data_IF_420294964413
#
_entry.id   IF_420294964413
#
_cell.length_a   1.000
_cell.length_b   1.000
_cell.length_c   1.000
_cell.angle_alpha   90.00
_cell.angle_beta   90.00
_cell.angle_gamma   90.00
#
_symmetry.space_group_name_H-M   'P 1'
#
loop_
_entity.id
_entity.type
_entity.pdbx_description
1 polymer ?
#
# COMPACT_ATOMS: atom_id res chain seq x y z
N UNK A 1 14.36 -4.52 11.31
CA UNK A 1 13.52 -3.38 10.75
C UNK A 1 13.98 -3.82 9.21
N UNK A 2 12.75 -3.63 8.73
CA UNK A 2 12.97 -4.23 6.40
C UNK A 2 13.94 -2.46 6.59
N UNK A 3 14.42 -3.21 5.46
CA UNK A 3 15.59 -1.41 5.03
C UNK A 3 14.48 -1.10 3.86
N UNK A 4 14.47 -0.21 3.95
CA UNK A 4 13.61 1.14 3.21
C UNK A 4 14.09 0.94 1.88
N UNK A 5 15.27 0.41 1.53
CA UNK A 5 15.23 0.01 -0.02
C UNK A 5 16.65 -0.80 -0.07
N UNK A 6 16.53 -1.94 -1.34
CA UNK A 6 17.29 -3.10 -1.37
C UNK A 6 18.27 -2.33 -2.24
N UNK A 7 17.74 -1.74 -3.23
CA UNK A 7 19.21 -0.75 -3.97
C UNK A 7 19.21 0.65 -4.35
N UNK A 8 20.60 1.36 -3.81
CA UNK A 8 20.89 2.10 -4.39
C UNK A 8 21.21 2.74 -5.31
N UNK A 9 20.00 4.32 -5.43
CA UNK A 9 20.45 4.42 -6.92
C UNK A 9 19.38 4.78 -7.53
N UNK A 10 18.43 3.60 -7.13
CA UNK A 10 16.72 3.60 -7.56
C UNK A 10 15.30 3.87 -6.72
N UNK A 11 14.49 4.31 -7.88
CA UNK A 11 13.44 4.38 -7.25
C UNK A 11 12.93 3.17 -6.71
N UNK A 12 12.25 3.18 -5.49
CA UNK A 12 11.75 1.74 -4.87
C UNK A 12 10.29 2.18 -4.41
N UNK A 13 9.37 1.08 -4.81
CA UNK A 13 7.57 1.53 -4.13
C UNK A 13 7.63 0.11 -3.27
N UNK A 14 7.03 0.63 -2.25
CA UNK A 14 6.33 -0.53 -1.44
C UNK A 14 4.84 -0.98 -1.81
N UNK A 15 4.45 -1.75 -1.36
CA UNK A 15 3.12 -2.10 -2.16
C UNK A 15 2.61 -3.40 -1.32
N UNK A 16 1.20 -3.44 -0.83
CA UNK A 16 0.50 -3.99 -0.09
C UNK A 16 -0.96 -4.14 -0.03
N UNK A 17 -1.91 -4.72 0.10
CA UNK A 17 -2.62 -5.22 0.25
C UNK A 17 -3.79 -5.92 1.41
N UNK A 18 -5.16 -4.73 1.46
CA UNK A 18 -6.38 -4.82 2.16
C UNK A 18 -7.62 -5.57 2.01
N UNK A 19 -8.45 -6.21 2.89
CA UNK A 19 -9.69 -6.85 2.54
C UNK A 19 -9.50 -8.09 1.77
N UNK A 20 -8.21 -8.94 1.46
CA UNK A 20 -8.07 -9.84 0.96
C UNK A 20 -8.93 -11.24 1.44
N UNK A 21 -9.33 -11.24 3.07
CA UNK A 21 -10.06 -12.47 3.41
C UNK A 21 -11.01 -11.83 4.05
N UNK A 22 -12.07 -10.74 3.95
CA UNK A 22 -12.88 -10.39 3.93
C UNK A 22 -13.97 -10.63 3.52
N UNK A 23 -15.28 -10.96 3.96
CA UNK A 23 -16.71 -11.83 3.16
C UNK A 23 -16.84 -10.60 2.37
N UNK A 24 -16.88 -9.48 2.24
CA UNK A 24 -17.68 -8.47 1.51
C UNK A 24 -16.61 -6.72 1.57
N UNK A 25 -16.78 -5.98 0.36
CA UNK A 25 -16.29 -5.49 0.05
C UNK A 25 -15.12 -5.72 -1.15
N UNK A 26 -14.19 -4.84 -1.96
CA UNK A 26 -13.38 -4.89 -2.38
C UNK A 26 -12.03 -4.97 -1.51
N UNK A 27 -11.20 -5.53 -2.75
CA UNK A 27 -9.67 -5.91 -2.20
C UNK A 27 -8.95 -4.38 -2.74
N UNK A 28 -8.13 -4.00 -1.67
CA UNK A 28 -7.59 -2.59 -1.95
C UNK A 28 -6.25 -3.06 -1.70
N UNK A 29 -4.97 -2.45 -2.65
CA UNK A 29 -4.29 -2.18 -2.71
C UNK A 29 -3.53 -0.69 -2.96
N UNK A 30 -2.31 -0.67 -2.19
CA UNK A 30 -1.69 1.02 -2.76
C UNK A 30 -0.39 0.74 -2.59
N UNK A 31 0.41 1.45 -3.46
CA UNK A 31 1.91 1.59 -3.79
C UNK A 31 2.00 2.81 -3.58
N UNK A 32 3.62 3.13 -2.63
CA UNK A 32 3.96 4.54 -2.10
C UNK A 32 5.47 4.08 -2.21
N UNK A 33 6.02 5.19 -2.78
CA UNK A 33 7.36 5.58 -2.70
C UNK A 33 7.86 6.71 -1.97
N UNK A 34 8.42 6.16 -0.88
CA UNK A 34 8.92 6.93 0.36
C UNK A 34 10.32 7.98 0.07
N UNK A 35 10.74 8.95 0.38
CA UNK A 35 12.08 9.95 0.53
C UNK A 35 13.04 8.91 1.03
N UNK A 36 14.51 8.95 1.06
CA UNK A 36 15.25 7.87 1.34
C UNK A 36 15.35 8.49 2.58
N UNK A 37 14.78 9.25 3.25
CA UNK A 37 15.57 10.19 4.84
C UNK A 37 14.73 9.99 5.72
N UNK A 38 13.00 9.53 4.62
CA UNK A 38 12.14 9.22 5.49
C UNK A 38 11.97 8.16 6.66
N UNK A 39 11.83 8.84 7.91
CA UNK A 39 11.51 7.96 9.32
C UNK A 39 10.57 8.21 10.05
N UNK A 40 9.69 7.67 10.47
CA UNK A 40 8.76 7.84 11.23
C UNK A 40 8.45 7.26 12.44
N UNK A 41 8.36 6.93 14.07
CA UNK A 41 8.48 6.24 15.05
C UNK A 41 7.77 5.45 15.14
N UNK A 42 6.24 5.43 14.19
CA UNK A 42 5.08 4.67 14.32
C UNK A 42 5.12 3.53 12.81
N UNK A 43 5.97 4.26 11.73
CA UNK A 43 5.97 3.04 10.70
C UNK A 43 6.53 1.92 11.11
N UNK A 44 5.89 1.02 11.27
CA UNK A 44 6.61 -0.06 12.02
C UNK A 44 4.96 -1.08 11.35
N UNK A 45 4.96 -2.54 11.85
CA UNK A 45 3.62 -3.13 11.43
C UNK A 45 2.18 -2.85 11.67
N UNK A 46 1.57 -2.37 10.26
CA UNK A 46 0.23 -2.08 10.78
C UNK A 46 -0.61 -2.22 12.46
N UNK A 47 -0.40 -3.80 12.00
CA UNK A 47 -1.37 -4.67 12.90
C UNK A 47 -1.14 -4.19 14.16
N UNK A 48 0.13 -3.39 14.71
CA UNK A 48 0.28 -2.77 16.23
C UNK A 48 0.01 -1.76 16.34
N UNK A 49 -0.88 -0.65 15.19
CA UNK A 49 -1.10 0.66 15.34
C UNK A 49 -2.85 1.15 15.43
N UNK A 50 -3.21 1.23 16.61
CA UNK A 50 -4.41 1.79 17.22
C UNK A 50 -4.76 3.23 15.99
N UNK A 51 -5.92 2.93 15.60
CA UNK A 51 -6.74 3.38 14.46
C UNK A 51 -6.19 5.03 14.44
N UNK A 52 -6.43 5.27 15.71
CA UNK A 52 -5.45 7.03 15.46
C UNK A 52 -5.03 7.13 15.07
N UNK A 53 -3.56 6.03 15.68
CA UNK A 53 -2.49 6.13 14.75
C UNK A 53 -2.19 5.89 13.71
N UNK A 54 -3.13 5.21 12.57
CA UNK A 54 -3.51 4.81 11.57
C UNK A 54 -3.60 6.01 10.60
N UNK A 55 -4.56 6.49 10.91
CA UNK A 55 -5.33 8.11 10.30
C UNK A 55 -3.91 9.44 10.56
N UNK A 56 -3.34 9.46 11.50
CA UNK A 56 -2.26 10.45 11.60
C UNK A 56 -1.19 9.56 10.30
N UNK A 57 -0.93 9.09 10.69
CA UNK A 57 0.19 7.91 9.58
C UNK A 57 -0.21 8.05 8.38
N UNK A 58 -1.35 8.09 7.94
CA UNK A 58 -1.66 8.52 6.82
C UNK A 58 -1.46 9.68 5.87
N UNK A 59 -1.95 10.53 7.07
CA UNK A 59 -1.61 12.04 6.51
C UNK A 59 -0.20 12.71 6.45
N UNK A 60 0.49 12.04 7.16
CA UNK A 60 1.96 12.20 7.01
C UNK A 60 2.69 11.40 5.95
N UNK A 61 1.95 10.10 5.38
CA UNK A 61 2.72 9.70 4.48
C UNK A 61 2.16 10.27 3.04
N UNK A 62 0.95 10.93 2.94
CA UNK A 62 0.30 11.63 1.84
C UNK A 62 0.99 12.93 1.73
N UNK A 63 1.74 13.43 2.46
CA UNK A 63 2.27 14.06 3.00
C UNK A 63 3.72 14.36 1.99
N UNK A 64 4.30 13.15 2.73
CA UNK A 64 5.75 12.86 2.61
C UNK A 64 6.35 12.11 1.49
N UNK A 65 5.68 11.38 1.10
CA UNK A 65 5.63 10.29 -0.32
C UNK A 65 6.26 11.16 -1.12
N UNK A 66 7.05 10.80 -1.95
CA UNK A 66 7.45 11.49 -3.17
C UNK A 66 5.81 10.78 -4.37
N UNK A 67 5.49 9.88 -4.04
CA UNK A 67 4.12 9.07 -5.17
C UNK A 67 4.12 8.60 -4.19
N UNK A 68 2.31 8.44 -4.16
CA UNK A 68 1.83 7.27 -4.04
C UNK A 68 0.25 7.02 -4.80
N UNK A 69 -0.19 6.05 -4.98
CA UNK A 69 -1.46 5.45 -5.46
C UNK A 69 -2.10 4.25 -4.69
N UNK A 70 -3.32 4.33 -4.72
CA UNK A 70 -3.69 2.89 -4.58
C UNK A 70 -5.23 2.54 -5.57
N UNK A 71 -5.71 1.09 -5.59
CA UNK A 71 -6.43 1.08 -6.66
C UNK A 71 -7.45 0.08 -5.43
N UNK A 72 -9.10 0.13 -5.82
CA UNK A 72 -9.86 -0.95 -5.37
C UNK A 72 -10.19 -1.81 -6.30
N UNK A 73 -10.20 -3.27 -6.07
CA UNK A 73 -10.76 -4.23 -6.78
C UNK A 73 -11.95 -4.30 -6.85
N UNK A 74 -12.49 -4.75 -7.49
CA UNK A 74 -14.34 -4.73 -6.98
C UNK A 74 -14.71 -6.01 -6.95
N UNK A 75 -15.61 -6.29 -6.31
CA UNK A 75 -16.35 -7.56 -5.50
C UNK A 75 -16.21 -8.69 -7.08
N UNK A 76 -17.18 -7.91 -7.97
CA UNK A 76 -17.64 -8.49 -9.38
C UNK A 76 -16.16 -8.87 -10.30
N UNK A 77 -15.08 -7.93 -9.85
CA UNK A 77 -13.81 -8.36 -10.58
C UNK A 77 -13.31 -9.31 -9.68
N UNK A 78 -13.39 -9.20 -8.49
CA UNK A 78 -12.72 -11.07 -7.44
C UNK A 78 -13.38 -12.16 -8.34
N UNK A 79 -14.50 -12.21 -8.23
CA UNK A 79 -15.34 -13.20 -8.57
C UNK A 79 -14.46 -13.65 -10.12
N UNK A 80 -14.30 -12.82 -11.00
CA UNK A 80 -13.69 -13.17 -11.96
C UNK A 80 -12.49 -13.97 -12.46
N UNK A 81 -11.45 -13.28 -11.04
CA UNK A 81 -10.33 -13.22 -11.08
C UNK A 81 -9.49 -13.93 -10.19
N UNK A 82 -10.98 -14.65 -9.40
CA UNK A 82 -10.27 -15.12 -7.99
C UNK A 82 -9.13 -14.17 -7.02
N UNK A 83 -9.51 -14.49 -5.69
CA UNK A 83 -9.10 -13.23 -4.48
C UNK A 83 -7.52 -12.53 -4.61
N UNK A 84 -6.34 -14.02 -5.28
CA UNK A 84 -4.94 -13.89 -5.41
C UNK A 84 -4.72 -13.12 -6.25
N UNK A 85 -5.49 -13.20 -7.82
CA UNK A 85 -5.28 -12.70 -8.65
C UNK A 85 -5.95 -10.82 -8.70
N UNK A 86 -6.54 -11.05 -8.02
CA UNK A 86 -7.45 -9.80 -7.86
C UNK A 86 -6.50 -9.03 -6.69
N UNK A 87 -5.88 -9.74 -6.00
CA UNK A 87 -4.41 -8.93 -4.88
C UNK A 87 -3.58 -8.63 -5.54
N UNK A 88 -2.99 -9.41 -6.71
CA UNK A 88 -2.04 -8.91 -7.90
C UNK A 88 -2.32 -7.56 -8.55
N UNK A 89 -3.78 -7.58 -9.18
CA UNK A 89 -4.00 -6.70 -10.35
C UNK A 89 -3.92 -5.03 -9.65
N UNK A 90 -4.62 -5.49 -8.48
CA UNK A 90 -4.54 -4.57 -7.41
C UNK A 90 -3.22 -3.32 -7.60
N UNK A 91 -2.33 -4.06 -6.91
CA UNK A 91 -1.12 -4.11 -6.54
C UNK A 91 -0.43 -3.61 -7.41
N UNK A 92 -0.16 -4.41 -9.22
CA UNK A 92 0.18 -3.91 -10.13
C UNK A 92 -0.52 -2.39 -11.09
N UNK A 93 -2.01 -2.51 -10.72
CA UNK A 93 -2.47 -1.13 -10.98
C UNK A 93 -2.34 -0.07 -10.02
N UNK A 94 -1.91 -0.19 -8.87
CA UNK A 94 -1.34 1.05 -7.99
C UNK A 94 0.15 1.16 -8.21
N UNK A 95 0.63 0.25 -8.65
CA UNK A 95 1.69 0.45 -9.27
C UNK A 95 2.23 1.54 -10.54
N UNK A 96 1.14 1.38 -11.68
CA UNK A 96 1.09 2.16 -12.62
C UNK A 96 0.64 3.53 -12.37
N UNK A 97 -0.22 3.67 -11.70
CA UNK A 97 -1.03 4.91 -11.34
C UNK A 97 0.14 5.82 -10.12
N UNK A 98 1.40 5.25 -9.83
CA UNK A 98 2.36 6.22 -9.68
C UNK A 98 2.76 7.74 -10.20
N UNK A 99 2.82 8.74 -10.10
CA UNK A 99 3.23 10.07 -11.28
C UNK A 99 4.84 9.93 -10.67
#
# INVERSE_FOLDING_TARGET
MLALKLQSGRIECGTDEAGRGCLAGPVTAAAVVLPDDFKHPFLTDSKQLSEKKRWILRDIIKKEAISYAYTHVSREEIDQLNILNASIVGMHRSIAALD
#
